data_IF_985890746141
#
_entry.id   IF_985890746141
#
_cell.length_a   1.000
_cell.length_b   1.000
_cell.length_c   1.000
_cell.angle_alpha   90.00
_cell.angle_beta   90.00
_cell.angle_gamma   90.00
#
_symmetry.space_group_name_H-M   'P 1'
#
loop_
_entity.id
_entity.type
_entity.pdbx_description
1 polymer ?
#
# COMPACT_ATOMS: atom_id res chain seq x y z
N UNK A 1 -32.58 12.94 10.37
CA UNK A 1 -31.24 13.36 10.06
C UNK A 1 -30.15 12.50 10.47
N UNK A 2 -29.31 11.88 10.40
CA UNK A 2 -28.74 10.44 10.74
C UNK A 2 -27.21 11.14 10.79
N UNK A 3 -26.87 11.32 12.27
CA UNK A 3 -25.80 12.43 12.42
C UNK A 3 -24.29 11.51 11.67
N UNK A 4 -23.51 12.52 11.38
CA UNK A 4 -22.17 12.17 10.09
C UNK A 4 -21.27 11.01 10.10
N UNK A 5 -22.07 10.10 9.31
CA UNK A 5 -21.07 9.19 8.62
C UNK A 5 -20.15 9.89 7.84
N UNK A 6 -19.77 11.34 7.44
CA UNK A 6 -19.45 12.02 6.74
C UNK A 6 -17.94 11.53 6.63
N UNK A 7 -17.46 11.32 7.93
CA UNK A 7 -15.81 11.61 7.82
C UNK A 7 -14.93 10.25 7.40
N UNK A 8 -15.26 9.75 8.57
CA UNK A 8 -15.04 8.11 7.51
C UNK A 8 -14.70 7.84 5.92
N UNK A 9 -15.79 8.31 5.06
CA UNK A 9 -16.09 7.89 3.82
C UNK A 9 -15.25 8.85 3.12
N UNK A 10 -14.71 10.09 3.63
CA UNK A 10 -14.06 10.72 3.10
C UNK A 10 -12.71 10.70 2.96
N UNK A 11 -12.27 10.29 4.37
CA UNK A 11 -10.73 10.06 4.73
C UNK A 11 -10.43 8.41 3.83
N UNK A 12 -11.72 7.79 3.94
CA UNK A 12 -11.17 6.23 3.02
C UNK A 12 -11.01 6.05 2.24
N UNK A 13 -11.69 7.26 1.31
CA UNK A 13 -11.77 7.00 -0.17
C UNK A 13 -10.20 7.88 -0.79
N UNK A 14 -9.76 8.88 0.41
CA UNK A 14 -8.76 9.60 0.38
C UNK A 14 -7.42 8.83 0.54
N UNK A 15 -7.59 7.89 1.29
CA UNK A 15 -6.78 6.59 1.93
C UNK A 15 -6.71 6.32 0.46
N UNK A 16 -7.57 5.68 0.10
CA UNK A 16 -7.56 4.92 -1.49
C UNK A 16 -6.77 5.30 -2.56
N UNK A 17 -6.96 6.93 -2.76
CA UNK A 17 -6.23 7.36 -3.36
C UNK A 17 -5.15 7.87 -3.47
N UNK A 18 -4.84 7.97 -2.49
CA UNK A 18 -3.16 8.33 -1.35
C UNK A 18 -2.57 6.53 -2.17
N UNK A 19 -2.91 5.53 -1.54
CA UNK A 19 -2.21 4.48 -1.77
C UNK A 19 -2.30 3.82 -3.16
N UNK A 20 -3.10 4.34 -4.25
CA UNK A 20 -3.34 4.34 -5.43
C UNK A 20 -1.88 4.78 -5.91
N UNK A 21 -1.60 6.23 -5.74
CA UNK A 21 -0.92 7.02 -6.06
C UNK A 21 0.44 7.15 -5.91
N UNK A 22 0.38 6.51 -4.33
CA UNK A 22 1.70 5.76 -3.98
C UNK A 22 2.20 4.49 -4.72
N UNK A 23 1.32 3.14 -4.80
CA UNK A 23 1.93 2.29 -5.50
C UNK A 23 2.41 2.49 -6.83
N UNK A 24 1.33 3.70 -7.92
CA UNK A 24 1.74 4.00 -8.76
C UNK A 24 3.14 4.38 -9.11
N UNK A 25 3.09 5.39 -8.04
CA UNK A 25 4.85 5.96 -8.31
C UNK A 25 5.78 4.76 -7.84
N UNK A 26 5.72 3.82 -6.56
CA UNK A 26 6.59 3.01 -6.29
C UNK A 26 7.04 2.04 -7.16
N UNK A 27 5.55 1.44 -7.71
CA UNK A 27 6.05 0.93 -9.24
C UNK A 27 6.64 0.94 -9.74
N UNK A 28 5.91 2.08 -10.63
CA UNK A 28 7.17 2.86 -11.77
C UNK A 28 8.80 2.64 -11.25
N UNK A 29 8.76 3.58 -10.09
CA UNK A 29 10.26 3.71 -9.90
C UNK A 29 11.09 2.30 -9.65
N UNK A 30 10.17 1.52 -8.80
CA UNK A 30 10.88 -0.14 -8.46
C UNK A 30 10.90 -0.87 -10.16
N UNK A 31 10.55 -0.60 -10.99
CA UNK A 31 10.36 -0.92 -12.12
C UNK A 31 11.43 -0.95 -13.49
N UNK A 32 11.48 0.58 -13.16
CA UNK A 32 12.59 1.41 -13.69
C UNK A 32 14.03 1.13 -13.61
N UNK A 33 13.86 0.64 -11.83
CA UNK A 33 15.65 1.08 -11.26
C UNK A 33 15.62 -0.63 -10.73
N UNK A 34 15.03 -1.43 -11.54
CA UNK A 34 15.26 -2.94 -10.87
C UNK A 34 16.60 -3.22 -10.78
N UNK A 35 17.66 -3.03 -11.84
CA UNK A 35 19.11 -3.17 -11.48
C UNK A 35 20.14 -2.44 -10.94
N UNK A 36 19.20 -1.27 -10.32
CA UNK A 36 20.06 -0.86 -9.29
C UNK A 36 19.46 -1.53 -7.82
N UNK A 37 18.29 -1.49 -7.72
CA UNK A 37 17.64 -2.45 -6.60
C UNK A 37 18.31 -3.82 -6.17
N UNK A 38 18.63 -4.62 -7.22
CA UNK A 38 18.71 -5.75 -6.88
C UNK A 38 20.75 -5.68 -6.48
N UNK A 39 21.14 -4.65 -6.50
CA UNK A 39 22.62 -4.38 -5.69
C UNK A 39 22.54 -4.42 -4.03
N UNK A 40 21.02 -3.65 -4.05
CA UNK A 40 20.79 -3.37 -2.53
C UNK A 40 19.97 -4.48 -1.95
N UNK A 41 19.34 -5.35 -2.68
CA UNK A 41 18.54 -6.61 -1.94
C UNK A 41 18.88 -7.48 -2.90
N UNK A 42 19.05 -8.71 -2.19
CA UNK A 42 19.85 -10.00 -2.65
C UNK A 42 18.14 -10.52 -3.77
N UNK A 43 17.93 -9.91 -4.78
CA UNK A 43 16.80 -10.59 -5.29
C UNK A 43 17.03 -9.89 -6.51
N UNK A 44 16.50 -11.16 -8.05
CA UNK A 44 16.90 -10.94 -9.03
C UNK A 44 16.22 -9.95 -10.05
N UNK A 45 16.86 -9.50 -10.71
CA UNK A 45 16.31 -7.81 -11.42
C UNK A 45 14.60 -8.11 -12.24
N UNK A 46 14.62 -9.19 -12.66
CA UNK A 46 13.75 -9.45 -13.07
C UNK A 46 12.41 -9.47 -12.51
N UNK A 47 12.58 -10.16 -11.24
CA UNK A 47 11.82 -10.67 -10.30
C UNK A 47 11.01 -8.91 -9.57
N UNK A 48 12.25 -7.98 -9.08
CA UNK A 48 12.02 -6.77 -9.20
C UNK A 48 11.32 -5.83 -9.52
N UNK A 49 11.41 -5.92 -11.25
CA UNK A 49 10.61 -5.43 -12.28
C UNK A 49 9.31 -5.73 -12.59
N UNK A 50 9.26 -6.86 -12.37
CA UNK A 50 7.97 -8.00 -12.70
C UNK A 50 6.80 -7.64 -11.22
N UNK A 51 7.43 -7.07 -10.15
CA UNK A 51 6.76 -6.53 -8.79
C UNK A 51 6.42 -5.59 -9.25
N UNK A 52 7.53 -4.84 -9.80
CA UNK A 52 6.88 -3.29 -9.93
C UNK A 52 5.69 -2.86 -10.86
N UNK A 53 5.62 -3.51 -11.98
CA UNK A 53 4.82 -3.72 -12.82
C UNK A 53 3.50 -4.02 -12.05
N UNK A 54 3.61 -5.51 -11.22
CA UNK A 54 2.15 -5.64 -10.56
C UNK A 54 1.60 -4.84 -9.55
N UNK A 55 2.30 -3.86 -8.90
CA UNK A 55 2.17 -2.85 -7.99
C UNK A 55 1.31 -1.73 -9.00
N UNK A 56 2.31 -1.43 -10.49
CA UNK A 56 1.25 -0.52 -11.29
C UNK A 56 -0.03 -0.88 -11.59
N UNK A 57 -0.30 -2.41 -11.80
CA UNK A 57 -1.44 -2.67 -12.15
C UNK A 57 -2.75 -3.07 -10.84
N UNK A 58 -2.02 -2.55 -10.12
CA UNK A 58 -2.57 -3.15 -8.35
C UNK A 58 -3.35 -1.67 -8.20
N UNK A 59 -2.66 -0.84 -8.62
CA UNK A 59 -2.66 0.62 -8.44
C UNK A 59 -4.19 0.99 -9.41
N UNK A 60 -3.83 0.62 -10.47
CA UNK A 60 -5.31 0.33 -11.42
C UNK A 60 -6.28 -0.07 -10.88
N UNK A 61 -6.26 -1.06 -10.24
CA UNK A 61 -7.03 -2.27 -9.52
C UNK A 61 -7.84 -1.51 -8.38
N UNK A 62 -7.33 -0.14 -7.74
CA UNK A 62 -7.52 0.48 -6.58
C UNK A 62 -8.76 1.76 -7.03
N UNK A 63 -8.45 1.63 -8.40
CA UNK A 63 -8.88 2.96 -9.08
C UNK A 63 -10.20 2.63 -9.30
N UNK A 64 -10.09 0.85 -10.06
CA UNK A 64 -11.11 0.42 -10.45
C UNK A 64 -12.18 0.05 -9.63
N UNK A 65 -11.67 -0.74 -8.45
CA UNK A 65 -12.38 -0.73 -7.04
C UNK A 65 -13.10 0.87 -6.21
N UNK A 66 -12.42 1.59 -6.81
CA UNK A 66 -12.79 2.67 -5.88
C UNK A 66 -15.00 3.25 -6.99
N UNK A 67 -14.80 2.79 -8.06
CA UNK A 67 -15.91 3.00 -9.19
C UNK A 67 -16.06 1.84 -8.90
N UNK A 68 -16.55 0.88 -8.57
CA UNK A 68 -17.45 -0.23 -8.72
C UNK A 68 -18.04 -1.13 -7.44
N UNK A 69 -17.23 -1.25 -6.46
CA UNK A 69 -17.68 -1.77 -5.11
C UNK A 69 -18.09 -0.86 -4.34
N UNK A 70 -18.61 -0.96 -3.02
CA UNK A 70 -19.02 -0.02 -2.11
C UNK A 70 -17.51 0.08 -1.31
N UNK A 71 -17.31 1.35 -0.84
CA UNK A 71 -16.34 2.16 -0.01
C UNK A 71 -15.80 0.85 0.73
N UNK A 72 -16.39 0.34 1.67
CA UNK A 72 -16.07 -0.83 3.26
C UNK A 72 -15.40 -1.69 2.62
N UNK A 73 -16.11 -2.27 1.07
CA UNK A 73 -15.44 -3.48 1.07
C UNK A 73 -14.09 -3.53 0.07
N UNK A 74 -13.95 -2.38 -0.29
CA UNK A 74 -12.14 -1.67 -1.51
C UNK A 74 -11.58 -1.68 0.28
N UNK A 75 -11.90 -1.13 0.97
CA UNK A 75 -11.07 -0.69 1.90
C UNK A 75 -10.85 -1.80 3.11
N UNK A 76 -11.41 -2.93 2.71
CA UNK A 76 -11.02 -4.00 3.51
C UNK A 76 -10.10 -5.36 2.72
N UNK A 77 -10.22 -4.88 0.89
CA UNK A 77 -9.47 -5.85 0.25
C UNK A 77 -8.10 -5.21 0.29
N UNK A 78 -8.20 -3.42 0.18
CA UNK A 78 -6.58 -3.00 0.40
C UNK A 78 -6.14 -3.42 1.58
N UNK A 79 -7.23 -3.27 2.68
CA UNK A 79 -5.64 -3.26 4.05
C UNK A 79 -5.36 -4.14 3.88
N UNK A 80 -6.32 -5.32 4.15
CA UNK A 80 -5.48 -6.76 3.88
C UNK A 80 -4.20 -7.44 2.97
N UNK A 81 -4.39 -6.45 1.49
CA UNK A 81 -3.43 -6.42 0.93
C UNK A 81 -2.35 -5.69 1.30
N UNK A 82 -2.34 -4.31 1.67
CA UNK A 82 -1.48 -3.65 2.09
C UNK A 82 -0.20 -4.19 3.68
N UNK A 83 -1.26 -4.93 4.40
CA UNK A 83 -1.08 -5.74 5.85
C UNK A 83 0.04 -7.08 4.98
N UNK A 84 -0.25 -7.71 3.73
CA UNK A 84 0.25 -9.02 3.36
C UNK A 84 1.63 -8.07 2.99
N UNK A 85 1.78 -7.02 2.05
CA UNK A 85 2.88 -6.52 1.64
C UNK A 85 3.69 -5.73 2.46
N UNK A 86 2.85 -5.59 3.64
CA UNK A 86 4.05 -5.17 4.51
C UNK A 86 4.97 -5.88 5.55
N UNK A 87 4.06 -7.05 5.64
CA UNK A 87 4.97 -8.30 5.98
C UNK A 87 5.92 -8.62 5.07
N UNK A 88 5.48 -8.90 4.00
CA UNK A 88 6.87 -9.13 2.48
C UNK A 88 7.36 -8.54 2.44
N UNK A 89 7.61 -7.10 2.89
CA UNK A 89 8.64 -6.02 2.26
C UNK A 89 9.29 -6.19 3.49
N UNK A 90 8.95 -6.17 4.79
CA UNK A 90 9.51 -6.66 6.03
C UNK A 90 10.66 -7.55 6.07
N UNK A 91 9.98 -8.78 5.23
CA UNK A 91 10.75 -9.89 5.43
C UNK A 91 11.98 -9.89 4.46
N UNK A 92 11.72 -9.46 3.11
CA UNK A 92 12.77 -9.04 2.42
C UNK A 92 13.99 -7.81 2.58
N UNK A 93 13.85 -7.00 3.76
CA UNK A 93 14.87 -5.90 4.32
C UNK A 93 15.70 -6.80 5.08
N UNK A 94 15.82 -8.39 5.02
CA UNK A 94 16.73 -9.64 5.84
C UNK A 94 17.70 -9.24 4.44
N UNK A 95 17.41 -9.62 3.39
CA UNK A 95 18.23 -9.69 2.57
C UNK A 95 19.33 -8.53 1.96
N UNK A 96 19.09 -7.12 2.39
CA UNK A 96 19.61 -6.21 2.53
C UNK A 96 20.96 -6.32 2.48
N UNK A 97 22.08 -5.71 1.34
CA UNK A 97 23.22 -5.25 1.38
C UNK A 97 23.87 -4.66 2.61
N UNK A 98 23.15 -3.81 3.42
CA UNK A 98 23.91 -2.71 4.04
C UNK A 98 22.77 -2.35 4.95
N UNK A 99 22.63 -1.83 6.13
CA UNK A 99 21.99 -0.87 6.92
C UNK A 99 21.14 -0.49 6.52
N UNK A 100 21.71 0.39 5.77
CA UNK A 100 20.96 1.99 5.04
C UNK A 100 20.10 1.71 4.21
N UNK A 101 19.85 0.42 3.26
CA UNK A 101 19.13 -0.08 2.41
C UNK A 101 18.04 -1.03 3.04
N UNK A 102 18.46 -1.95 4.46
CA UNK A 102 17.64 -2.71 5.55
C UNK A 102 16.58 -1.43 5.52
N UNK A 103 16.97 -0.46 6.10
CA UNK A 103 16.07 1.11 6.86
C UNK A 103 15.23 1.27 5.44
N UNK A 104 16.07 2.03 4.25
CA UNK A 104 14.81 2.18 3.74
C UNK A 104 13.88 1.51 3.14
N UNK A 105 14.03 0.03 2.74
CA UNK A 105 13.37 -0.97 2.90
C UNK A 105 12.21 -1.40 3.57
N UNK A 106 12.67 -1.47 5.06
CA UNK A 106 11.72 -1.35 6.68
C UNK A 106 11.32 0.44 5.77
N UNK A 107 11.13 1.25 5.90
CA UNK A 107 10.75 2.84 5.64
C UNK A 107 9.24 2.60 5.05
N UNK A 108 9.86 1.67 3.60
CA UNK A 108 8.82 1.46 2.63
C UNK A 108 7.39 0.55 3.34
N UNK A 109 8.06 -0.68 3.81
CA UNK A 109 6.71 -1.49 4.68
C UNK A 109 6.00 -0.48 5.99
N UNK A 110 6.67 0.57 6.64
CA UNK A 110 6.00 1.29 7.49
C UNK A 110 4.91 2.03 6.60
N UNK A 111 5.38 2.93 5.38
CA UNK A 111 4.15 3.40 4.98
C UNK A 111 3.05 2.95 4.14
N UNK A 112 3.20 1.38 3.53
CA UNK A 112 2.44 0.12 3.66
C UNK A 112 1.40 0.13 4.77
N UNK A 113 2.00 -0.44 6.32
CA UNK A 113 1.24 -0.79 6.93
C UNK A 113 0.52 0.73 7.56
N UNK A 114 1.01 1.58 7.60
CA UNK A 114 0.43 3.21 7.67
C UNK A 114 -0.87 3.19 7.21
N UNK A 115 -0.91 2.62 5.32
CA UNK A 115 -1.84 2.87 4.59
C UNK A 115 -2.68 1.86 5.13
N UNK A 116 -2.56 0.69 5.73
CA UNK A 116 -3.79 -0.43 6.11
C UNK A 116 -3.73 -0.19 7.51
N UNK A 117 -3.47 0.49 8.48
CA UNK A 117 -3.63 1.05 9.64
C UNK A 117 -4.98 2.17 9.37
N UNK A 118 -4.60 3.29 8.26
CA UNK A 118 -5.72 4.70 7.79
C UNK A 118 -6.96 3.70 7.37
N UNK A 119 -6.84 2.66 6.85
CA UNK A 119 -8.00 1.72 6.27
C UNK A 119 -8.99 1.39 7.01
N UNK A 120 -8.31 0.58 8.20
CA UNK A 120 -8.56 0.30 9.36
C UNK A 120 -9.32 0.96 10.88
N UNK A 121 -8.80 2.40 10.17
CA UNK A 121 -9.34 3.49 11.34
C UNK A 121 -10.58 4.05 10.64
N UNK A 122 -10.19 4.09 9.55
CA UNK A 122 -11.57 4.34 8.18
C UNK A 122 -12.94 3.47 8.10
N UNK A 123 -12.57 2.10 8.67
CA UNK A 123 -13.67 1.21 8.60
C UNK A 123 -13.79 1.08 9.80
N UNK A 124 -13.44 1.39 11.20
CA UNK A 124 -13.96 1.69 12.41
C UNK A 124 -15.25 2.48 12.57
N UNK A 125 -16.21 1.76 13.34
CA UNK A 125 -17.10 2.55 14.14
C UNK A 125 -17.61 3.64 14.87
N UNK A 126 -17.68 4.55 14.69
CA UNK A 126 -17.75 5.80 15.22
C UNK A 126 -18.65 5.81 16.29
N UNK A 127 -18.36 6.02 17.66
CA UNK A 127 -19.26 5.67 18.57
C UNK A 127 -19.65 7.01 18.83
N UNK A 128 -21.74 6.65 18.05
CA UNK A 128 -22.44 7.57 17.99
C UNK A 128 -23.08 7.50 19.77
N UNK A 129 -21.79 8.75 20.32
CA UNK A 129 -22.16 9.53 21.39
C UNK A 129 -23.38 10.21 21.18
N UNK A 130 -24.71 9.20 21.68
CA UNK A 130 -25.92 10.22 21.41
C UNK A 130 -26.08 9.91 23.19
#
# INVERSE_FOLDING_TARGET
MTPRRIDGDRLGRWSLRLDAGYCAVLGVALACSAGWVTRAVAIPPSLVAAVGVAVVVWAAGIVWMLRRLRLTSALRIVMVANTVAAVAVSLVSVTAATPLAMIAVLAIAIDVALFAASQAVALRPWPQLL
#
